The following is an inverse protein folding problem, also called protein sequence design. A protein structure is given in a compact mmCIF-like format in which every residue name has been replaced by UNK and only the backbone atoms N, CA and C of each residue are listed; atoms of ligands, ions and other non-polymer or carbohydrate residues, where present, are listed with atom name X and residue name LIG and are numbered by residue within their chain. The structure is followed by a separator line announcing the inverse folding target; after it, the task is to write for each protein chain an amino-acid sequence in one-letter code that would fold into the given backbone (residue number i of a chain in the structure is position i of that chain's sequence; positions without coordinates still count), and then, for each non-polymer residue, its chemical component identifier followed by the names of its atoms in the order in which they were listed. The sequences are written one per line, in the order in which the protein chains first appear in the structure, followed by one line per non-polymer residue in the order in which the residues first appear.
data_IF_170711325972
#
_entry.id   IF_170711325972
#
_cell.length_a   1.000
_cell.length_b   1.000
_cell.length_c   1.000
_cell.angle_alpha   90.00
_cell.angle_beta   90.00
_cell.angle_gamma   90.00
#
_symmetry.space_group_name_H-M   'P 1'
#
loop_
_entity.id
_entity.type
_entity.pdbx_description
1 polymer ?
#
# COMPACT_ATOMS: atom_id res chain seq x y z
N UNK A 1 29.15 5.03 8.22
CA UNK A 1 29.45 4.99 9.53
C UNK A 1 29.62 3.25 9.79
N UNK A 2 28.46 2.89 10.07
CA UNK A 2 27.74 1.47 10.49
C UNK A 2 27.72 0.73 9.16
N UNK A 3 27.40 1.26 8.11
CA UNK A 3 27.80 0.88 6.77
C UNK A 3 29.17 -0.45 6.40
N UNK A 4 29.96 0.66 6.76
CA UNK A 4 31.17 0.21 6.61
C UNK A 4 32.06 -1.17 7.67
N UNK A 5 31.03 -0.85 9.07
CA UNK A 5 31.80 -2.10 10.04
C UNK A 5 31.14 -3.26 9.39
N UNK A 6 29.52 -3.09 8.91
CA UNK A 6 28.87 -4.52 8.82
C UNK A 6 29.40 -4.46 7.43
N UNK A 7 29.70 -4.42 6.42
CA UNK A 7 30.57 -4.21 5.25
C UNK A 7 29.15 -4.49 4.47
N UNK A 8 28.25 -3.45 4.76
CA UNK A 8 26.97 -3.31 3.64
C UNK A 8 27.26 -2.36 2.44
N UNK A 9 26.50 -2.13 1.81
CA UNK A 9 26.69 -1.85 0.43
C UNK A 9 25.97 -0.45 0.38
N UNK A 10 24.89 -0.46 1.17
CA UNK A 10 24.27 1.26 1.36
C UNK A 10 23.17 0.83 2.95
N UNK A 11 22.45 2.18 3.24
CA UNK A 11 21.79 2.12 4.30
C UNK A 11 20.59 0.91 4.10
N UNK A 12 20.38 0.14 4.80
CA UNK A 12 18.64 -0.91 4.84
C UNK A 12 17.71 -0.10 5.19
N UNK A 13 18.01 0.49 5.93
CA UNK A 13 16.96 1.23 7.16
C UNK A 13 16.39 3.01 6.83
N UNK A 14 16.59 3.11 5.22
CA UNK A 14 16.26 4.35 5.22
C UNK A 14 14.89 4.69 4.90
N UNK A 15 14.35 6.30 5.85
CA UNK A 15 12.97 6.50 5.54
C UNK A 15 12.70 6.95 3.86
N UNK A 16 13.48 7.67 3.31
CA UNK A 16 12.66 7.74 2.20
C UNK A 16 12.41 6.79 1.33
N UNK A 17 10.97 6.91 0.39
CA UNK A 17 10.54 5.74 -0.25
C UNK A 17 11.48 5.39 -1.67
N UNK A 18 11.82 3.97 -1.56
CA UNK A 18 12.93 3.44 -2.38
C UNK A 18 12.53 2.04 -3.21
N UNK A 19 11.40 1.97 -4.28
CA UNK A 19 10.99 0.90 -4.82
C UNK A 19 11.91 -0.46 -4.58
N UNK A 20 13.30 -0.32 -4.80
CA UNK A 20 13.60 -1.36 -4.80
C UNK A 20 13.98 -1.74 -3.31
N UNK A 21 13.42 -1.38 -2.10
CA UNK A 21 13.38 -2.04 -0.89
C UNK A 21 11.93 -2.36 -0.53
N UNK A 22 10.81 -2.18 -1.71
CA UNK A 22 9.59 -2.71 -1.32
C UNK A 22 9.52 -3.72 -0.78
N UNK A 23 9.22 -4.54 -0.27
CA UNK A 23 8.72 -6.07 0.95
C UNK A 23 6.90 -5.91 0.35
N UNK A 24 6.82 -7.09 -0.10
CA UNK A 24 5.80 -7.93 -0.75
C UNK A 24 4.85 -8.36 0.48
N UNK A 25 4.93 -7.70 1.75
CA UNK A 25 3.77 -8.72 2.50
C UNK A 25 2.21 -9.01 1.98
N UNK A 26 1.38 -9.59 2.36
CA UNK A 26 0.18 -10.05 2.28
C UNK A 26 -0.88 -8.63 2.36
N UNK A 27 -0.60 -7.77 2.95
CA UNK A 27 -1.25 -6.80 2.71
C UNK A 27 -1.22 -5.52 1.42
N UNK A 28 0.35 -5.80 1.55
CA UNK A 28 0.84 -4.71 0.48
C UNK A 28 0.46 -5.81 -1.14
N UNK A 29 0.45 -6.94 -1.33
CA UNK A 29 0.15 -8.14 -2.58
C UNK A 29 -1.39 -7.67 -2.56
N UNK A 30 -2.12 -7.65 -1.68
CA UNK A 30 -3.42 -7.39 -2.01
C UNK A 30 -3.97 -6.07 -2.21
N UNK A 31 -3.14 -4.99 -1.80
CA UNK A 31 -3.58 -3.91 -1.96
C UNK A 31 -3.31 -3.54 -3.91
N UNK A 32 -1.95 -4.14 -4.10
CA UNK A 32 -1.49 -3.61 -5.54
C UNK A 32 -2.13 -4.81 -6.10
N UNK A 33 -2.65 -5.99 -6.07
CA UNK A 33 -3.96 -6.36 -6.98
C UNK A 33 -5.10 -5.69 -7.02
N UNK A 34 -5.91 -4.92 -5.98
CA UNK A 34 -6.77 -4.06 -5.81
C UNK A 34 -6.25 -2.81 -7.26
N UNK A 35 -5.23 -2.08 -7.16
CA UNK A 35 -5.07 -1.19 -7.41
C UNK A 35 -4.78 -1.41 -9.40
N UNK A 36 -4.02 -2.66 -9.54
CA UNK A 36 -4.06 -3.52 -10.91
C UNK A 36 -5.78 -3.53 -11.50
N UNK A 37 -6.32 -4.12 -10.31
CA UNK A 37 -7.51 -4.66 -11.11
C UNK A 37 -8.54 -2.89 -11.36
N UNK A 38 -8.50 -2.12 -10.44
CA UNK A 38 -8.99 -0.79 -10.92
C UNK A 38 -8.13 -0.15 -11.95
N UNK A 39 -7.02 -0.13 -12.34
CA UNK A 39 -6.15 0.44 -13.59
C UNK A 39 -6.91 -0.60 -14.67
N UNK A 40 -7.28 -1.87 -14.94
CA UNK A 40 -8.13 -2.54 -15.59
C UNK A 40 -9.36 -1.76 -16.35
N UNK A 41 -10.24 -1.60 -15.09
CA UNK A 41 -11.43 -0.45 -14.95
C UNK A 41 -11.09 0.63 -16.01
N UNK A 42 -10.04 1.24 -15.53
CA UNK A 42 -9.95 2.62 -15.81
C UNK A 42 -10.59 4.05 -15.52
N UNK A 43 -11.44 3.31 -14.64
CA UNK A 43 -12.61 4.29 -14.02
C UNK A 43 -12.75 4.57 -12.99
N UNK A 44 -13.25 6.25 -12.55
CA UNK A 44 -13.38 5.63 -10.80
C UNK A 44 -12.02 5.90 -9.75
N UNK A 45 -12.71 5.30 -8.77
CA UNK A 45 -11.75 5.78 -7.28
C UNK A 45 -11.17 4.45 -6.99
N UNK A 46 -9.69 4.27 -6.69
CA UNK A 46 -9.08 3.54 -5.99
C UNK A 46 -8.71 4.30 -4.69
N UNK A 47 -9.06 3.86 -3.60
CA UNK A 47 -8.59 4.30 -1.92
C UNK A 47 -7.96 3.41 -1.55
N UNK A 48 -6.54 3.48 -1.23
CA UNK A 48 -6.09 3.09 -0.25
C UNK A 48 -5.63 3.76 1.24
N UNK A 49 -6.28 3.06 1.89
CA UNK A 49 -6.24 3.50 3.36
C UNK A 49 -4.87 2.96 4.33
N UNK A 50 -4.35 3.45 5.50
CA UNK A 50 -3.52 2.54 6.23
C UNK A 50 -3.18 3.90 7.24
N UNK A 51 -1.65 3.24 8.32
CA UNK A 51 -1.08 3.95 9.13
C UNK A 51 -0.24 4.90 8.88
N UNK A 52 0.19 5.83 8.90
CA UNK A 52 0.92 6.70 9.17
C UNK A 52 2.68 5.95 8.91
N UNK A 53 3.15 5.37 7.77
CA UNK A 53 4.54 4.75 7.73
C UNK A 53 4.04 3.86 7.06
N UNK A 54 2.72 2.56 6.84
CA UNK A 54 2.62 1.56 6.34
C UNK A 54 2.89 1.28 4.97
N UNK A 55 3.32 2.76 4.52
CA UNK A 55 3.88 2.19 3.08
C UNK A 55 2.87 2.15 1.87
N UNK A 56 2.08 3.12 2.39
CA UNK A 56 1.20 3.57 1.55
C UNK A 56 2.03 4.15 -0.46
N UNK A 57 2.66 5.18 0.14
CA UNK A 57 3.19 5.83 -0.87
C UNK A 57 4.15 5.23 -1.60
N UNK A 58 4.95 4.21 -1.14
CA UNK A 58 6.14 3.40 -1.71
C UNK A 58 5.28 2.28 -2.25
N UNK A 59 4.22 1.71 -1.94
CA UNK A 59 3.13 0.86 -2.67
C UNK A 59 2.96 1.64 -4.01
N UNK A 60 2.51 3.02 -4.31
CA UNK A 60 1.98 2.90 -5.55
C UNK A 60 3.12 3.74 -6.34
N UNK A 61 4.43 4.10 -5.83
CA UNK A 61 5.53 4.43 -6.48
C UNK A 61 5.59 3.74 -7.40
N UNK A 62 6.13 1.83 -6.67
CA UNK A 62 6.04 0.85 -7.14
C UNK A 62 5.30 0.38 -8.39
N UNK A 63 3.90 0.66 -8.17
CA UNK A 63 2.99 0.46 -9.65
C UNK A 63 2.90 1.31 -10.98
N UNK A 64 3.09 2.67 -10.50
CA UNK A 64 3.59 4.04 -11.32
C UNK A 64 4.78 3.02 -11.95
N UNK A 65 6.06 3.06 -11.32
CA UNK A 65 7.47 3.11 -11.73
C UNK A 65 7.25 1.65 -12.92
N UNK A 66 6.47 0.41 -12.74
CA UNK A 66 5.78 -0.85 -13.35
C UNK A 66 4.59 -0.22 -14.63
N UNK A 67 4.11 0.83 -14.46
CA UNK A 67 3.20 1.21 -15.64
C UNK A 67 3.71 2.59 -16.23
N UNK A 68 4.89 2.74 -16.01
CA UNK A 68 5.20 3.62 -17.04
C UNK A 68 6.17 2.93 -18.30
N UNK A 69 6.21 1.97 -18.39
CA UNK A 69 6.20 0.81 -19.37
C UNK A 69 4.50 0.66 -19.85
N UNK A 70 3.80 1.05 -19.52
CA UNK A 70 2.15 0.22 -20.51
C UNK A 70 1.56 1.56 -21.30
N UNK A 71 2.15 2.49 -21.56
CA UNK A 71 1.35 3.70 -22.36
C UNK A 71 0.50 4.69 -21.18
N UNK A 72 0.94 4.64 -20.06
CA UNK A 72 0.29 5.36 -18.35
C UNK A 72 0.92 7.16 -18.65
N UNK A 73 0.10 8.16 -18.69
CA UNK A 73 0.42 9.48 -18.18
C UNK A 73 -0.06 9.40 -16.36
N UNK A 74 0.96 9.36 -15.52
CA UNK A 74 0.75 9.87 -14.23
C UNK A 74 1.36 10.58 -13.75
N UNK A 75 0.62 11.11 -13.02
CA UNK A 75 0.71 12.70 -12.11
C UNK A 75 0.54 12.25 -10.59
N UNK A 76 1.56 12.89 -9.48
CA UNK A 76 1.54 12.42 -8.00
C UNK A 76 0.74 14.09 -7.37
N UNK A 77 -0.12 14.22 -7.08
CA UNK A 77 0.22 15.45 -6.00
C UNK A 77 -0.32 15.20 -4.46
N UNK A 78 0.76 15.87 -3.45
CA UNK A 78 0.39 15.68 -2.25
C UNK A 78 0.09 16.53 -1.26
N UNK A 79 -1.21 16.08 -1.08
CA UNK A 79 -2.30 17.15 -0.34
C UNK A 79 -2.05 17.47 0.73
N UNK A 80 -2.11 18.90 1.24
CA UNK A 80 -2.14 20.17 2.83
C UNK A 80 -3.60 20.12 2.52
N UNK A 81 -4.06 21.16 3.68
CA UNK A 81 -5.03 21.49 3.79
C UNK A 81 -5.24 23.08 2.45
N UNK A 82 -5.84 21.98 1.18
CA UNK A 82 -6.29 22.49 0.02
C UNK A 82 -7.89 22.90 0.00
N UNK A 83 -8.08 24.38 -0.74
CA UNK A 83 -9.57 24.82 -1.13
C UNK A 83 -9.47 24.02 -2.55
N UNK A 84 -11.05 23.91 -2.84
CA UNK A 84 -11.26 23.04 -3.88
C UNK A 84 -10.52 24.06 -4.95
N UNK A 85 -10.58 24.64 -5.46
CA UNK A 85 -9.90 25.55 -6.62
C UNK A 85 -8.36 25.58 -6.87
N UNK A 86 -7.78 25.57 -5.67
CA UNK A 86 -6.25 25.22 -5.79
C UNK A 86 -6.08 23.72 -6.14
N UNK A 87 -6.58 22.72 -5.51
CA UNK A 87 -6.62 21.78 -5.56
C UNK A 87 -6.90 21.04 -7.63
N UNK A 88 -7.49 21.72 -8.19
CA UNK A 88 -7.74 21.55 -9.54
C UNK A 88 -6.57 22.58 -10.66
N UNK A 89 -5.76 23.09 -10.08
CA UNK A 89 -4.80 24.22 -10.12
C UNK A 89 -3.52 23.36 -10.34
N UNK A 90 -3.36 22.26 -8.69
CA UNK A 90 -2.38 21.53 -8.90
C UNK A 90 -2.69 20.35 -9.49
N UNK A 91 -3.83 19.89 -9.88
CA UNK A 91 -3.68 18.86 -11.04
C UNK A 91 -3.76 19.23 -11.98
N UNK A 92 -3.71 20.06 -12.42
CA UNK A 92 -3.44 21.02 -14.12
C UNK A 92 -2.03 20.88 -13.94
N UNK A 93 -1.21 21.59 -12.87
CA UNK A 93 0.19 22.17 -12.74
C UNK A 93 0.67 20.44 -12.90
N UNK A 94 0.23 19.53 -11.95
CA UNK A 94 1.29 18.00 -11.97
C UNK A 94 1.12 18.12 -13.50
N UNK A 95 -0.18 17.53 -13.79
CA UNK A 95 0.15 16.92 -15.37
C UNK A 95 0.84 18.16 -16.47
N UNK A 96 1.30 19.30 -16.53
CA UNK A 96 2.49 20.26 -16.94
C UNK A 96 1.33 21.47 -17.61
N UNK A 97 0.63 21.55 -16.76
CA UNK A 97 -0.87 22.49 -17.91
C UNK A 97 -0.55 23.66 -16.84
N UNK A 98 -0.42 24.75 -17.86
CA UNK A 98 -0.60 26.41 -17.25
C UNK A 98 -2.28 26.22 -16.36
N UNK A 99 -1.75 26.75 -15.09
CA UNK A 99 -2.59 26.58 -14.09
C UNK A 99 -2.47 27.74 -12.95
N UNK A 100 -1.46 28.93 -13.33
CA UNK A 100 -1.46 30.14 -12.61
C UNK A 100 -2.10 31.62 -13.54
N UNK A 101 -2.99 32.15 -12.64
CA UNK A 101 -3.60 33.30 -13.49
C UNK A 101 -4.64 32.68 -14.35
N UNK A 102 -4.97 31.72 -14.43
CA UNK A 102 -5.95 31.12 -15.40
C UNK A 102 -7.32 30.88 -14.15
N UNK A 103 -8.77 31.11 -15.10
CA UNK A 103 -9.91 30.86 -14.39
C UNK A 103 -10.50 29.02 -13.94
N UNK A 104 -11.28 28.99 -13.39
CA UNK A 104 -11.64 27.48 -13.07
C UNK A 104 -11.75 26.91 -14.34
N UNK A 105 -12.89 27.68 -15.31
CA UNK A 105 -13.53 26.75 -16.05
C UNK A 105 -12.20 27.02 -17.30
N UNK A 106 -11.47 27.60 -17.45
CA UNK A 106 -9.94 27.28 -18.22
C UNK A 106 -9.28 26.28 -17.54
N UNK A 107 -9.01 26.40 -16.38
CA UNK A 107 -8.49 24.99 -16.16
C UNK A 107 -9.01 23.50 -16.85
N UNK A 108 -10.41 23.46 -15.97
CA UNK A 108 -11.11 22.59 -16.52
C UNK A 108 -11.21 21.99 -18.01
N UNK A 109 -11.27 23.13 -19.12
CA UNK A 109 -11.32 23.06 -20.45
C UNK A 109 -9.85 22.32 -20.85
N UNK A 110 -8.63 23.20 -20.17
CA UNK A 110 -7.34 22.41 -20.64
C UNK A 110 -6.94 21.16 -20.20
N UNK A 111 -7.45 21.33 -18.88
CA UNK A 111 -7.61 19.25 -17.97
C UNK A 111 -8.44 18.46 -19.41
N UNK A 112 -9.51 18.99 -19.66
CA UNK A 112 -10.53 18.25 -20.44
C UNK A 112 -9.56 18.01 -22.14
N UNK A 113 -9.17 18.38 -22.47
CA UNK A 113 -8.58 18.78 -23.25
C UNK A 113 -7.26 17.90 -23.88
N UNK A 114 -6.28 17.92 -22.43
CA UNK A 114 -5.52 17.16 -22.51
C UNK A 114 -5.63 15.70 -22.31
N UNK A 115 -6.65 15.73 -21.16
CA UNK A 115 -6.87 13.92 -21.17
C UNK A 115 -7.82 13.31 -22.57
N UNK A 116 -8.76 14.05 -23.47
CA UNK A 116 -9.08 14.02 -24.64
C UNK A 116 -7.88 13.28 -25.26
N UNK A 117 -6.42 14.37 -25.66
CA UNK A 117 -5.50 14.25 -26.51
C UNK A 117 -4.65 12.77 -26.03
N UNK A 118 -4.53 13.01 -25.06
CA UNK A 118 -3.91 11.72 -24.52
C UNK A 118 -4.54 10.17 -24.73
N UNK A 119 -5.85 10.21 -24.16
CA UNK A 119 -7.05 9.13 -24.63
C UNK A 119 -7.18 8.58 -26.21
N UNK A 120 -6.85 9.71 -27.05
CA UNK A 120 -6.52 9.62 -28.51
C UNK A 120 -4.96 8.83 -29.03
N UNK A 121 -4.11 9.59 -28.20
CA UNK A 121 -2.72 8.75 -28.30
C UNK A 121 -2.79 6.89 -27.63
N UNK A 122 -3.58 6.67 -27.54
CA UNK A 122 -4.03 4.99 -26.49
C UNK A 122 -3.67 5.08 -25.22
N UNK A 123 -3.16 5.89 -24.64
CA UNK A 123 -2.85 6.75 -23.07
C UNK A 123 -3.70 6.59 -22.31
N UNK A 124 -3.30 5.85 -21.19
CA UNK A 124 -4.32 5.91 -20.00
C UNK A 124 -3.64 7.65 -18.58
N UNK A 125 -4.56 8.23 -18.11
CA UNK A 125 -4.68 9.06 -17.76
C UNK A 125 -4.49 8.54 -15.99
N UNK A 126 -3.72 8.76 -14.93
CA UNK A 126 -3.59 8.43 -13.46
C UNK A 126 -3.25 9.41 -12.66
N UNK A 127 -4.30 9.53 -11.47
CA UNK A 127 -3.81 10.83 -11.19
C UNK A 127 -3.38 10.14 -9.65
N UNK A 128 -2.70 10.06 -8.72
CA UNK A 128 -2.01 10.04 -7.63
C UNK A 128 -2.38 11.24 -6.49
N UNK A 129 -3.50 11.12 -5.82
CA UNK A 129 -3.79 12.04 -4.60
C UNK A 129 -3.08 11.23 -2.99
N UNK A 130 -1.95 12.09 -2.66
CA UNK A 130 -1.36 11.51 -1.47
C UNK A 130 -1.63 12.54 0.05
N UNK A 131 -2.24 11.58 0.51
CA UNK A 131 -2.17 12.43 1.88
C UNK A 131 -3.42 12.76 1.54
N UNK A 132 -4.47 12.01 1.56
CA UNK A 132 -6.12 12.59 0.89
C UNK A 132 -6.94 12.58 2.28
N UNK A 133 -6.64 12.83 3.28
CA UNK A 133 -7.81 12.75 4.04
C UNK A 133 -7.32 14.11 4.61
N UNK A 134 -6.77 15.19 3.74
CA UNK A 134 -6.11 16.39 4.31
C UNK A 134 -7.19 17.28 3.15
N UNK A 135 -8.17 16.30 2.26
CA UNK A 135 -8.69 16.90 1.11
C UNK A 135 -10.17 17.06 2.15
N UNK A 136 -11.13 18.75 2.22
CA UNK A 136 -12.07 19.16 2.65
C UNK A 136 -13.10 18.07 1.59
N UNK A 137 -14.00 18.12 1.91
CA UNK A 137 -15.33 16.84 1.55
C UNK A 137 -15.72 17.70 -0.07
N UNK A 138 -15.78 19.25 -0.26
CA UNK A 138 -15.36 19.48 -1.54
C UNK A 138 -14.28 19.55 -2.85
N UNK A 139 -13.49 19.57 -1.94
CA UNK A 139 -12.50 18.83 -2.92
C UNK A 139 -12.66 17.47 -3.68
N UNK A 140 -13.16 16.41 -2.99
CA UNK A 140 -13.32 15.55 -2.93
C UNK A 140 -14.38 15.33 -4.17
N UNK A 141 -15.25 16.22 -4.13
CA UNK A 141 -16.41 16.51 -4.84
C UNK A 141 -15.72 16.93 -5.67
N UNK A 142 -14.89 17.80 -6.56
CA UNK A 142 -14.28 18.18 -7.53
C UNK A 142 -13.18 17.15 -8.24
N UNK A 143 -12.76 16.11 -7.30
CA UNK A 143 -12.31 15.24 -7.86
C UNK A 143 -13.37 14.57 -9.08
N UNK A 144 -14.48 13.72 -8.48
CA UNK A 144 -15.71 13.15 -8.86
C UNK A 144 -16.16 13.77 -10.19
N UNK A 145 -16.04 15.23 -10.07
CA UNK A 145 -16.70 15.90 -11.44
C UNK A 145 -15.17 15.25 -12.26
N UNK A 146 -14.11 15.43 -12.02
CA UNK A 146 -13.30 14.99 -13.01
C UNK A 146 -13.07 14.11 -13.34
N UNK A 147 -13.41 12.76 -12.91
CA UNK A 147 -14.03 11.62 -12.91
C UNK A 147 -15.10 11.19 -13.93
N UNK A 148 -15.88 12.24 -13.82
CA UNK A 148 -16.96 12.34 -15.30
C UNK A 148 -16.38 12.72 -16.70
N UNK A 149 -15.16 12.77 -16.70
CA UNK A 149 -14.80 13.33 -18.27
C UNK A 149 -14.55 12.13 -18.81
N UNK A 150 -15.32 11.39 -19.97
CA UNK A 150 -15.35 10.33 -20.54
C UNK A 150 -15.29 10.56 -22.47
N UNK A 151 -15.26 9.81 -23.37
CA UNK A 151 -15.00 9.65 -24.60
C UNK A 151 -15.90 8.44 -24.61
N UNK A 152 -16.75 8.43 -25.30
CA UNK A 152 -18.36 7.19 -25.35
C UNK A 152 -18.61 6.81 -23.73
N UNK A 153 -18.22 5.43 -23.51
CA UNK A 153 -18.26 4.83 -22.58
C UNK A 153 -17.30 4.99 -21.88
N UNK A 154 -15.99 5.37 -22.35
CA UNK A 154 -14.80 5.05 -21.54
C UNK A 154 -14.35 6.59 -20.65
N UNK A 155 -14.80 6.48 -19.06
CA UNK A 155 -13.73 7.46 -18.66
C UNK A 155 -11.88 7.75 -18.90
N UNK A 156 -11.63 9.00 -18.80
CA UNK A 156 -10.42 10.03 -19.21
C UNK A 156 -9.44 9.74 -17.64
N UNK A 157 -9.99 9.63 -16.74
CA UNK A 157 -9.05 9.66 -15.64
C UNK A 157 -9.60 8.81 -14.81
N UNK A 158 -8.73 8.48 -14.27
CA UNK A 158 -8.50 7.36 -12.97
C UNK A 158 -7.97 8.03 -12.01
N UNK A 159 -8.36 7.67 -11.09
CA UNK A 159 -7.39 8.35 -9.44
C UNK A 159 -7.55 7.24 -8.53
N UNK A 160 -6.18 7.23 -7.90
CA UNK A 160 -5.89 6.69 -6.86
C UNK A 160 -5.86 7.47 -5.45
N UNK A 161 -6.34 7.07 -4.67
CA UNK A 161 -6.41 8.59 -2.93
C UNK A 161 -5.80 7.33 -1.95
N UNK A 162 -4.68 7.77 -1.46
CA UNK A 162 -3.68 7.47 -0.45
C UNK A 162 -4.00 8.45 0.73
N UNK A 163 -4.51 7.93 2.13
CA UNK A 163 -4.74 8.34 2.74
C UNK A 163 -4.26 7.89 4.47
N UNK A 164 -5.17 8.73 5.77
CA UNK A 164 -4.79 7.97 6.75
C UNK A 164 -6.75 6.95 7.10
N UNK A 165 -6.80 7.02 7.82
CA UNK A 165 -7.83 5.95 8.24
C UNK A 165 -9.13 7.26 8.21
N UNK A 166 -8.83 8.49 8.89
CA UNK A 166 -9.70 9.49 8.88
C UNK A 166 -10.31 10.15 7.31
N UNK A 167 -9.60 9.44 5.90
CA UNK A 167 -10.42 9.33 5.04
C UNK A 167 -11.80 8.53 5.07
N UNK A 168 -11.30 7.21 5.37
CA UNK A 168 -12.60 6.26 5.20
C UNK A 168 -13.79 7.06 6.10
N UNK A 169 -13.36 7.81 7.39
CA UNK A 169 -14.60 8.70 7.70
C UNK A 169 -15.05 10.05 6.98
N UNK A 170 -14.19 10.51 6.46
CA UNK A 170 -14.19 11.66 5.42
C UNK A 170 -15.54 10.85 4.15
N UNK A 171 -15.16 9.96 3.70
CA UNK A 171 -16.25 9.25 2.83
C UNK A 171 -17.18 8.67 3.38
N UNK A 172 -17.37 8.32 4.43
CA UNK A 172 -18.89 7.74 4.92
C UNK A 172 -19.82 8.88 5.24
N UNK A 173 -19.54 10.43 5.96
CA UNK A 173 -20.12 11.38 5.95
C UNK A 173 -20.72 11.55 5.13
N UNK A 174 -22.04 12.34 5.49
CA UNK A 174 -23.47 12.75 5.12
C UNK A 174 -22.49 13.33 3.89
N UNK A 175 -23.16 13.52 2.52
CA UNK A 175 -23.47 14.12 1.54
C UNK A 175 -22.29 13.39 0.40
N UNK A 176 -21.56 12.18 0.57
CA UNK A 176 -20.49 11.52 0.26
C UNK A 176 -21.31 10.60 -1.05
N UNK A 177 -22.08 10.44 -0.71
CA UNK A 177 -23.06 9.21 -1.13
C UNK A 177 -22.29 8.69 -3.16
N UNK A 178 -22.53 10.07 -3.43
CA UNK A 178 -22.36 10.20 -4.89
C UNK A 178 -20.55 9.20 -5.21
N UNK A 179 -19.73 9.88 -4.74
CA UNK A 179 -18.18 9.80 -4.20
C UNK A 179 -18.59 8.54 -4.06
N UNK A 180 -19.06 7.63 -2.84
CA UNK A 180 -18.62 6.43 -2.52
C UNK A 180 -19.22 5.76 -3.97
N UNK A 181 -20.50 6.06 -4.66
CA UNK A 181 -20.49 5.36 -6.18
C UNK A 181 -19.42 4.88 -6.82
N UNK A 182 -18.45 6.26 -6.86
CA UNK A 182 -17.31 5.88 -7.84
C UNK A 182 -16.25 5.39 -7.21
N UNK A 183 -16.39 4.64 -6.23
CA UNK A 183 -14.77 3.97 -5.57
C UNK A 183 -15.46 2.66 -6.21
N UNK A 184 -14.37 2.32 -6.96
CA UNK A 184 -14.42 0.45 -7.23
C UNK A 184 -13.58 -0.52 -6.71
N UNK A 185 -12.71 0.00 -5.75
CA UNK A 185 -12.00 -0.48 -4.56
C UNK A 185 -11.49 0.22 -3.60
N UNK A 186 -11.85 -0.38 -1.98
CA UNK A 186 -10.93 0.13 -0.91
C UNK A 186 -9.93 -1.01 -0.66
N UNK A 187 -8.95 -0.84 0.23
CA UNK A 187 -7.80 -1.18 0.70
C UNK A 187 -7.54 -0.88 1.84
N UNK A 188 -7.26 -1.18 3.19
CA UNK A 188 -7.19 -0.96 4.46
C UNK A 188 -5.31 -1.54 4.29
N UNK A 189 -4.41 -1.01 4.48
CA UNK A 189 -2.91 -1.61 4.64
C UNK A 189 -2.48 -1.20 5.88
N UNK A 190 -2.33 -2.72 6.64
CA UNK A 190 -2.39 -2.74 8.13
C UNK A 190 -1.31 -2.94 8.16
N UNK A 191 -0.60 -2.51 9.61
CA UNK A 191 0.94 -2.96 10.26
C UNK A 191 1.20 -4.81 9.78
N UNK A 192 2.89 -4.82 9.80
CA UNK A 192 3.08 -6.01 10.01
C UNK A 192 2.71 -7.17 10.62
N UNK A 193 2.64 -8.84 10.18
CA UNK A 193 2.40 -9.17 10.99
C UNK A 193 3.82 -9.90 11.73
N UNK A 194 3.97 -10.07 12.77
CA UNK A 194 4.85 -10.81 13.67
C UNK A 194 6.17 -11.39 12.42
N UNK A 195 5.57 -12.66 12.01
CA UNK A 195 6.83 -13.27 11.22
C UNK A 195 6.90 -12.04 9.43
N UNK A 196 6.20 -11.52 8.86
CA UNK A 196 6.13 -10.71 8.21
C UNK A 196 7.52 -9.47 8.68
N UNK A 197 7.43 -9.11 9.88
CA UNK A 197 8.20 -8.47 10.16
C UNK A 197 9.71 -8.65 10.28
N UNK A 198 9.72 -9.59 10.83
CA UNK A 198 11.16 -10.39 10.65
C UNK A 198 11.55 -10.65 9.06
N UNK A 199 11.02 -11.06 8.16
CA UNK A 199 11.16 -11.05 6.63
C UNK A 199 11.64 -9.91 6.04
N UNK A 200 10.34 -8.92 7.02
CA UNK A 200 10.91 -7.70 6.28
C UNK A 200 12.34 -7.03 6.78
N UNK A 201 12.65 -7.16 8.07
CA UNK A 201 13.90 -6.73 8.14
C UNK A 201 14.86 -7.10 7.29
N UNK A 202 15.02 -8.52 7.75
CA UNK A 202 15.76 -9.67 6.61
C UNK A 202 15.98 -9.14 5.48
N UNK A 203 14.80 -8.86 4.58
CA UNK A 203 14.43 -8.57 2.98
C UNK A 203 15.63 -7.35 2.90
N UNK A 204 15.53 -6.12 4.03
CA UNK A 204 16.24 -4.78 3.83
C UNK A 204 17.62 -4.89 4.11
N UNK A 205 17.83 -5.45 4.54
CA UNK A 205 19.31 -5.74 5.35
C UNK A 205 20.09 -7.34 4.08
N UNK A 206 19.27 -7.54 3.21
CA UNK A 206 19.82 -8.43 2.36
C UNK A 206 19.87 -7.74 1.21
N UNK A 207 18.93 -6.83 1.03
CA UNK A 207 19.18 -5.70 -0.14
C UNK A 207 20.09 -4.64 0.29
N UNK A 208 20.84 -4.93 1.22
CA UNK A 208 22.10 -3.77 1.51
C UNK A 208 23.14 -4.64 1.30
N UNK A 209 23.16 -5.95 1.24
CA UNK A 209 24.31 -6.47 0.91
C UNK A 209 25.02 -6.68 2.32
N UNK A 210 23.64 -7.77 3.14
CA UNK A 210 23.66 -8.11 4.68
C UNK A 210 23.99 -9.46 4.50
N UNK A 211 25.45 -10.05 5.29
CA UNK A 211 25.85 -11.55 4.93
C UNK A 211 25.91 -12.13 6.52
N UNK A 212 25.04 -11.93 7.03
CA UNK A 212 24.58 -12.02 8.71
C UNK A 212 25.35 -11.25 10.08
N UNK A 213 25.91 -10.38 9.68
CA UNK A 213 26.79 -9.37 10.02
C UNK A 213 26.02 -8.26 10.36
N UNK A 214 25.66 -7.59 11.51
CA UNK A 214 25.48 -8.26 12.71
C UNK A 214 24.53 -9.48 12.71
N UNK A 215 24.74 -10.64 13.47
CA UNK A 215 23.35 -11.47 13.28
C UNK A 215 22.37 -10.99 14.30
N UNK A 216 21.23 -11.15 14.16
CA UNK A 216 20.04 -10.89 14.68
C UNK A 216 19.87 -12.27 15.13
N UNK A 217 18.97 -11.84 16.94
CA UNK A 217 18.59 -13.29 17.41
C UNK A 217 17.14 -13.07 16.90
N UNK A 218 16.56 -14.29 17.21
CA UNK A 218 15.06 -14.38 16.88
C UNK A 218 13.96 -13.93 18.20
N UNK A 219 14.41 -13.27 19.54
CA UNK A 219 13.92 -12.58 20.74
C UNK A 219 14.40 -11.33 20.04
N UNK A 220 15.35 -10.27 19.54
CA UNK A 220 15.59 -9.39 18.79
C UNK A 220 14.38 -8.87 17.82
N UNK A 221 13.81 -9.85 16.84
CA UNK A 221 12.87 -9.78 16.18
C UNK A 221 11.64 -9.23 16.41
N UNK A 222 11.29 -10.42 17.77
CA UNK A 222 9.88 -10.56 18.69
C UNK A 222 9.86 -8.69 19.25
N UNK A 223 10.88 -8.68 19.85
CA UNK A 223 11.13 -7.36 20.73
C UNK A 223 10.83 -5.73 20.01
N UNK A 224 11.61 -6.25 18.59
CA UNK A 224 11.62 -4.94 17.37
C UNK A 224 9.38 -4.83 16.97
N UNK A 225 9.33 -6.32 17.05
CA UNK A 225 7.85 -5.95 16.49
C UNK A 225 7.06 -5.36 17.45
N UNK A 226 6.62 -5.99 18.77
CA UNK A 226 6.61 -5.53 19.68
C UNK A 226 6.47 -3.89 20.10
N UNK A 227 7.69 -3.55 20.02
CA UNK A 227 8.16 -2.02 19.80
C UNK A 227 7.40 -1.17 19.20
N UNK A 228 7.39 -1.51 17.76
CA UNK A 228 7.04 -1.06 16.64
C UNK A 228 5.46 -1.28 16.19
N UNK A 229 5.21 -2.25 16.92
CA UNK A 229 3.58 -2.10 16.26
C UNK A 229 3.43 -3.26 15.04
N UNK A 230 4.26 -3.30 14.37
CA UNK A 230 4.78 -3.96 12.96
C UNK A 230 4.52 -3.07 11.99
N UNK A 231 4.39 -1.46 12.38
CA UNK A 231 4.91 -0.45 11.30
C UNK A 231 6.27 -0.49 10.30
N UNK A 232 6.46 -0.30 9.08
CA UNK A 232 7.23 -0.45 8.43
C UNK A 232 7.85 1.01 8.77
N UNK A 233 7.98 2.23 9.01
CA UNK A 233 8.38 3.08 9.26
C UNK A 233 9.23 2.87 10.18
N UNK A 234 8.11 2.90 11.29
CA UNK A 234 8.93 2.63 13.04
C UNK A 234 9.93 1.30 12.73
N UNK A 235 9.82 0.00 12.40
CA UNK A 235 10.95 -0.43 12.53
C UNK A 235 12.29 -0.42 11.82
N UNK A 236 11.61 0.68 10.60
CA UNK A 236 13.03 1.26 10.13
C UNK A 236 13.55 2.51 11.13
N UNK A 237 12.98 2.90 11.98
CA UNK A 237 13.28 4.44 12.52
C UNK A 237 14.06 3.34 14.06
N UNK A 238 13.49 2.42 14.62
CA UNK A 238 14.37 1.71 15.21
C UNK A 238 15.30 0.71 14.48
N UNK A 239 15.38 0.04 14.27
CA UNK A 239 16.40 -0.69 13.39
C UNK A 239 17.55 0.54 13.05
N UNK A 240 17.23 1.10 12.27
CA UNK A 240 18.77 1.82 12.22
C UNK A 240 19.47 2.76 13.16
N UNK A 241 18.70 2.76 14.74
CA UNK A 241 19.33 3.22 15.67
C UNK A 241 19.85 1.60 16.54
N UNK A 242 19.33 0.43 16.19
CA UNK A 242 19.99 -0.80 17.00
C UNK A 242 21.06 -0.88 16.32
N UNK A 243 21.15 -0.67 14.82
CA UNK A 243 22.14 -0.72 14.05
C UNK A 243 23.20 0.23 14.23
N UNK A 244 23.11 1.28 14.79
CA UNK A 244 24.08 2.69 14.75
C UNK A 244 24.68 2.02 16.63
N UNK A 245 23.82 1.81 17.39
CA UNK A 245 24.06 1.16 18.98
C UNK A 245 25.08 -0.09 18.80
N UNK A 246 24.54 -0.81 17.81
CA UNK A 246 25.62 -1.84 17.67
C UNK A 246 27.16 -1.40 17.21
N UNK A 247 26.96 -0.84 16.07
CA UNK A 247 28.25 0.30 15.85
C UNK A 247 29.09 0.79 16.96
N UNK A 248 28.37 1.47 17.53
CA UNK A 248 29.48 2.06 18.88
C UNK A 248 29.58 1.16 20.04
N UNK A 249 29.00 0.08 19.93
CA UNK A 249 29.59 -0.98 21.03
C UNK A 249 30.35 -2.13 20.41
N UNK A 250 30.76 -1.69 19.31
CA UNK A 250 31.26 -3.11 18.30
C UNK A 250 30.78 -4.41 18.13
N UNK A 251 29.51 -4.87 18.44
CA UNK A 251 28.58 -5.87 18.75
C UNK A 251 28.37 -6.01 17.40
N UNK A 252 28.17 -7.71 17.02
CA UNK A 252 28.25 -8.55 16.00
C UNK A 252 26.91 -9.19 16.26
N UNK A 253 26.36 -9.04 17.28
CA UNK A 253 25.27 -10.13 17.37
C UNK A 253 24.01 -8.81 17.80
N UNK A 254 22.95 -8.52 17.74
CA UNK A 254 21.79 -8.32 18.40
C UNK A 254 20.75 -9.03 18.95
N UNK A 255 20.67 -8.62 20.17
CA UNK A 255 19.65 -9.55 21.06
C UNK A 255 18.11 -8.57 21.19
N UNK A 256 17.73 -9.05 21.92
CA UNK A 256 16.10 -8.78 22.34
C UNK A 256 16.35 -7.42 23.69
N UNK A 257 17.56 -7.71 24.32
CA UNK A 257 18.02 -6.68 25.27
C UNK A 257 18.76 -5.37 24.74
N UNK A 258 19.33 -6.11 24.15
CA UNK A 258 20.04 -4.71 23.18
C UNK A 258 19.04 -3.70 22.28
N UNK A 259 18.05 -4.53 22.18
CA UNK A 259 17.20 -3.33 21.36
C UNK A 259 15.93 -2.74 22.31
N UNK A 260 16.13 -3.12 23.27
CA UNK A 260 15.17 -3.07 24.97
C UNK A 260 15.96 -1.66 25.52
N UNK A 261 17.58 -1.80 25.42
CA UNK A 261 18.24 -0.71 25.94
C UNK A 261 18.25 0.50 24.61
N UNK A 262 18.22 0.07 23.34
CA UNK A 262 17.86 1.48 22.66
C UNK A 262 16.84 1.85 22.64
N UNK A 263 15.50 1.34 22.93
CA UNK A 263 14.04 1.73 22.88
C UNK A 263 14.28 2.24 24.10
N UNK A 264 15.21 2.34 25.26
CA UNK A 264 14.77 3.32 26.61
C UNK A 264 15.59 4.36 26.54
N UNK A 265 16.79 4.24 25.50
CA UNK A 265 17.37 5.58 25.60
C UNK A 265 16.78 6.72 24.50
N UNK A 266 15.56 6.22 23.60
CA UNK A 266 15.49 7.17 22.97
C UNK A 266 13.84 7.54 23.46
N UNK A 267 13.45 6.80 24.89
CA UNK A 267 12.25 7.48 25.28
C UNK A 267 12.64 8.27 26.45
N UNK A 268 14.17 8.23 27.07
CA UNK A 268 14.82 9.65 27.64
C UNK A 268 14.90 10.76 26.45
N UNK A 269 15.15 10.28 25.67
CA UNK A 269 15.48 11.73 24.84
C UNK A 269 14.63 12.79 23.75
N UNK A 270 13.12 11.69 24.15
CA UNK A 270 12.44 12.04 23.05
C UNK A 270 11.29 12.01 24.26
N UNK A 271 10.72 12.62 25.55
CA UNK A 271 9.55 12.69 26.43
C UNK A 271 8.26 12.89 26.09
N UNK A 272 7.47 12.14 25.24
CA UNK A 272 6.03 12.37 24.89
C UNK A 272 5.64 11.73 24.11
N UNK A 273 6.62 10.75 23.14
CA UNK A 273 6.15 9.87 22.24
C UNK A 273 5.01 8.75 22.47
N UNK A 274 3.90 9.19 22.49
CA UNK A 274 2.53 8.28 23.03
C UNK A 274 2.40 6.97 22.76
N UNK A 275 3.61 6.64 21.80
CA UNK A 275 3.03 5.04 20.87
C UNK A 275 4.17 4.23 21.74
N UNK A 276 4.83 4.10 23.22
CA UNK A 276 5.34 3.38 24.40
C UNK A 276 4.57 2.65 25.08
N UNK A 277 3.27 3.04 25.12
CA UNK A 277 2.75 2.70 26.56
C UNK A 277 1.09 2.09 25.83
N UNK A 278 1.29 0.93 25.65
CA UNK A 278 -0.23 -0.01 25.02
C UNK A 278 0.15 -1.11 25.56
N UNK A 279 0.58 -1.18 27.05
CA UNK A 279 0.39 -2.61 27.89
C UNK A 279 -1.34 -2.65 28.08
N UNK A 280 -1.95 -3.71 28.25
CA UNK A 280 -3.30 -3.64 27.97
C UNK A 280 -3.21 -4.02 30.22
N UNK A 281 -3.40 -3.14 30.45
CA UNK A 281 -3.79 -3.01 32.25
C UNK A 281 -4.95 -3.38 32.24
N UNK A 282 -4.94 -4.73 33.02
CA UNK A 282 -6.65 -5.24 33.13
C UNK A 282 -7.05 -3.92 34.22
N UNK A 283 -8.62 -3.39 33.30
CA UNK A 283 -9.11 -2.94 34.46
C UNK A 283 -10.20 -3.94 35.19
N UNK A 284 -10.35 -3.51 36.77
CA UNK A 284 -11.35 -4.48 37.28
C UNK A 284 -13.16 -3.81 37.01
N UNK A 285 -14.24 -4.70 36.49
CA UNK A 285 -14.94 -4.29 36.44
C UNK A 285 -15.41 -4.06 37.31
N UNK A 286 -16.55 -2.88 37.14
CA UNK A 286 -17.23 -1.99 38.14
C UNK A 286 -18.45 -2.47 37.39
N UNK A 287 -19.68 -2.79 38.07
CA UNK A 287 -21.02 -3.37 37.22
C UNK A 287 -21.83 -1.87 37.72
N UNK A 288 -22.54 -1.74 36.94
CA UNK A 288 -23.81 -0.57 37.04
C UNK A 288 -24.67 -1.53 35.87
N UNK A 289 -26.38 -1.42 37.03
CA UNK A 289 -27.25 -2.45 36.14
C UNK A 289 -28.32 -1.43 35.65
N UNK A 290 -28.79 -1.83 34.41
CA UNK A 290 -30.20 -1.02 33.57
C UNK A 290 -30.05 -1.65 32.31
N UNK A 291 -30.65 -2.90 31.99
CA UNK A 291 -31.35 -2.95 31.18
C UNK A 291 -31.93 -2.47 29.71
N UNK A 292 -31.70 -3.01 28.95
CA UNK A 292 -32.31 -3.56 27.77
C UNK A 292 -31.95 -4.65 26.39
N UNK A 293 -32.85 -5.95 26.64
CA UNK A 293 -33.16 -6.78 25.77
C UNK A 293 -33.41 -6.51 24.54
N UNK A 294 -32.94 -6.62 23.47
CA UNK A 294 -33.06 -6.68 22.57
C UNK A 294 -32.34 -8.01 21.83
N UNK A 295 -33.47 -8.59 21.18
CA UNK A 295 -32.86 -9.76 20.00
C UNK A 295 -31.54 -10.77 19.57
N UNK A 296 -31.60 -11.91 20.34
CA UNK A 296 -30.51 -12.74 20.11
C UNK A 296 -31.11 -13.44 18.55
N UNK A 297 -31.18 -13.34 17.57
CA UNK A 297 -31.73 -13.84 16.66
C UNK A 297 -30.34 -13.59 15.42
N UNK A 298 -29.21 -12.80 15.37
CA UNK A 298 -28.56 -12.03 14.29
C UNK A 298 -26.67 -12.96 14.35
N UNK A 299 -26.61 -13.41 15.07
CA UNK A 299 -25.12 -13.74 15.61
C UNK A 299 -24.93 -15.41 14.66
N UNK A 300 -25.97 -15.87 14.43
CA UNK A 300 -26.02 -17.41 14.28
C UNK A 300 -25.55 -17.38 12.24
N UNK A 301 -26.36 -16.03 11.65
CA UNK A 301 -26.57 -16.10 10.50
C UNK A 301 -25.08 -15.69 9.99
N UNK A 302 -24.70 -14.29 10.27
CA UNK A 302 -23.21 -14.05 10.41
C UNK A 302 -21.97 -14.89 10.71
N UNK A 303 -22.10 -15.87 11.78
CA UNK A 303 -20.80 -16.88 11.35
C UNK A 303 -20.94 -17.56 10.36
N UNK A 304 -22.14 -17.99 10.14
CA UNK A 304 -22.29 -18.98 8.83
C UNK A 304 -21.93 -18.37 7.38
N UNK A 305 -21.95 -16.84 6.99
CA UNK A 305 -22.01 -16.45 6.18
C UNK A 305 -20.23 -16.02 6.02
N UNK A 306 -19.68 -15.69 7.30
CA UNK A 306 -18.23 -16.01 7.42
C UNK A 306 -17.67 -17.20 7.03
N UNK A 307 -18.24 -18.39 7.69
CA UNK A 307 -17.73 -19.48 7.03
C UNK A 307 -17.56 -19.69 5.99
N UNK A 308 -19.13 -19.68 4.97
CA UNK A 308 -19.21 -19.54 3.96
C UNK A 308 -18.06 -18.90 3.18
N UNK A 309 -18.04 -17.74 2.99
CA UNK A 309 -16.72 -16.87 2.52
C UNK A 309 -15.29 -17.16 2.66
N UNK A 310 -14.77 -17.49 3.83
CA UNK A 310 -13.46 -18.40 3.87
C UNK A 310 -13.60 -19.79 2.96
N UNK A 311 -14.15 -20.41 3.11
CA UNK A 311 -14.40 -21.68 1.97
C UNK A 311 -14.18 -21.53 0.52
N UNK A 312 -14.92 -19.96 0.06
CA UNK A 312 -14.93 -19.94 -0.76
C UNK A 312 -13.14 -18.94 -1.20
N UNK A 313 -12.93 -18.24 -0.35
CA UNK A 313 -11.74 -17.76 -0.37
C UNK A 313 -10.60 -19.05 -0.88
N UNK A 314 -10.38 -20.32 0.26
CA UNK A 314 -9.65 -21.18 0.15
C UNK A 314 -9.91 -21.75 -1.31
N UNK A 315 -11.12 -21.51 -1.54
CA UNK A 315 -10.95 -22.31 -3.02
C UNK A 315 -10.90 -21.42 -4.39
N UNK A 316 -10.46 -19.88 -4.17
CA UNK A 316 -10.02 -19.31 -4.72
C UNK A 316 -8.55 -19.53 -5.11
N UNK A 317 -8.05 -19.18 -3.42
CA UNK A 317 -6.30 -19.69 -3.37
C UNK A 317 -5.67 -20.70 -3.80
N UNK A 318 -6.52 -21.91 -3.69
CA UNK A 318 -6.50 -23.10 -4.36
C UNK A 318 -6.20 -23.14 -6.02
N UNK A 319 -7.28 -22.33 -6.67
CA UNK A 319 -7.19 -22.14 -8.06
C UNK A 319 -6.51 -21.59 -8.54
N UNK A 320 -5.67 -20.22 -7.48
CA UNK A 320 -4.83 -19.53 -8.23
C UNK A 320 -3.57 -19.97 -8.34
N UNK A 321 -2.78 -20.91 -7.04
CA UNK A 321 -2.11 -21.41 -6.88
C UNK A 321 -1.62 -22.85 -8.05
N UNK A 322 -2.54 -23.66 -8.15
CA UNK A 322 -3.13 -24.19 -9.97
C UNK A 322 -2.58 -23.29 -10.73
N UNK A 323 -3.10 -22.20 -10.92
CA UNK A 323 -2.83 -21.15 -12.67
C UNK A 323 -1.32 -20.94 -12.45
N UNK A 324 -1.12 -20.55 -11.14
CA UNK A 324 0.62 -19.98 -10.96
C UNK A 324 1.47 -21.46 -11.24
N UNK A 325 1.39 -22.60 -10.78
CA UNK A 325 2.08 -23.78 -11.28
C UNK A 325 1.71 -23.93 -12.55
N UNK A 326 0.98 -23.81 -12.99
CA UNK A 326 0.67 -23.90 -14.79
C UNK A 326 1.61 -23.26 -15.53
N UNK A 327 1.35 -21.56 -15.06
CA UNK A 327 2.13 -20.61 -15.96
C UNK A 327 3.77 -20.79 -15.46
N UNK A 328 4.36 -21.22 -14.38
CA UNK A 328 5.64 -21.79 -13.93
C UNK A 328 5.98 -23.15 -14.98
N UNK A 329 5.16 -24.38 -15.04
CA UNK A 329 5.17 -25.20 -16.08
C UNK A 329 5.42 -24.34 -17.70
N UNK A 330 4.68 -23.64 -17.83
CA UNK A 330 4.57 -23.13 -19.08
C UNK A 330 6.20 -22.42 -19.70
N UNK A 331 6.44 -21.42 -18.45
CA UNK A 331 7.82 -20.71 -18.29
C UNK A 331 8.75 -21.37 -18.55
N UNK A 332 8.66 -22.51 -18.08
CA UNK A 332 10.07 -23.67 -17.89
C UNK A 332 10.51 -24.57 -19.31
N UNK A 333 9.19 -24.87 -19.62
CA UNK A 333 9.12 -25.27 -21.11
C UNK A 333 9.65 -24.62 -22.02
N UNK A 334 9.16 -22.90 -22.44
CA UNK A 334 9.75 -21.99 -23.44
C UNK A 334 11.36 -21.68 -22.52
N UNK A 335 11.70 -21.83 -21.55
CA UNK A 335 12.96 -21.49 -21.72
C UNK A 335 13.87 -22.69 -21.64
N UNK A 336 13.28 -23.99 -21.47
CA UNK A 336 14.15 -25.01 -21.73
C UNK A 336 13.80 -25.72 -22.99
N UNK A 337 13.27 -25.13 -24.46
CA UNK A 337 13.40 -25.51 -26.15
C UNK A 337 14.32 -24.40 -26.28
N UNK A 338 15.39 -24.40 -26.75
CA UNK A 338 16.32 -23.63 -27.51
C UNK A 338 15.59 -23.14 -29.37
N UNK A 339 14.31 -23.29 -28.96
CA UNK A 339 14.48 -23.05 -30.50
C UNK A 339 12.55 -22.22 -30.44
N UNK A 340 12.27 -21.06 -31.38
CA UNK A 340 11.57 -20.30 -31.24
C UNK A 340 9.65 -21.30 -31.21
N UNK A 341 9.48 -21.44 -30.51
CA UNK A 341 8.17 -21.92 -30.02
C UNK A 341 7.19 -21.23 -30.03
N UNK A 342 6.02 -21.08 -30.97
CA UNK A 342 4.50 -20.23 -30.90
C UNK A 342 4.21 -20.35 -29.63
N UNK A 343 3.49 -19.57 -28.94
CA UNK A 343 3.42 -19.98 -27.50
C UNK A 343 1.88 -20.25 -27.60
N UNK A 344 1.20 -20.24 -28.80
CA UNK A 344 -0.13 -20.64 -29.13
C UNK A 344 -0.10 -22.24 -29.09
N UNK A 345 0.93 -22.86 -29.93
CA UNK A 345 0.59 -24.27 -30.03
C UNK A 345 1.33 -25.14 -28.15
N UNK A 346 1.72 -24.24 -27.23
CA UNK A 346 1.98 -25.37 -26.38
C UNK A 346 0.90 -24.85 -25.34
N UNK A 347 0.07 -23.43 -25.43
CA UNK A 347 -1.10 -23.59 -24.53
C UNK A 347 -2.11 -24.26 -25.21
N UNK A 348 -2.49 -24.58 -26.27
CA UNK A 348 -3.02 -26.04 -26.96
C UNK A 348 -2.90 -27.07 -26.70
N UNK A 349 -1.87 -27.29 -26.63
CA UNK A 349 -0.98 -29.17 -26.06
C UNK A 349 -1.50 -29.17 -24.35
N UNK A 350 -1.35 -27.98 -23.66
CA UNK A 350 -1.76 -28.28 -22.36
C UNK A 350 -3.37 -28.24 -22.22
N UNK A 351 -4.06 -27.60 -22.68
CA UNK A 351 -5.20 -27.64 -22.71
C UNK A 351 -6.32 -29.72 -23.45
N UNK A 352 -5.05 -29.77 -24.11
CA UNK A 352 -5.72 -31.45 -24.71
C UNK A 352 -4.98 -32.35 -23.59
N UNK A 353 -4.06 -32.46 -22.71
CA UNK A 353 -4.08 -33.25 -21.75
C UNK A 353 -4.77 -33.15 -20.34
N UNK A 354 -5.38 -31.99 -20.06
CA UNK A 354 -6.33 -31.54 -18.99
C UNK A 354 -7.57 -32.25 -19.47
N UNK A 355 -7.89 -32.74 -20.46
CA UNK A 355 -9.34 -33.33 -20.89
C UNK A 355 -9.29 -34.69 -20.96
N UNK A 356 -8.28 -35.68 -21.12
CA UNK A 356 -8.02 -37.10 -21.06
C UNK A 356 -7.55 -37.64 -18.88
#
# INVERSE_FOLDING_TARGET
MYETFYNLKTKPFRLSPDPRFLFNSRSHLRAMAYLRYGLQMGEGFIVVTGDIGAGKTTLVRALIANLAKENVVAAQIVTTQLESDDLLRMVAGAFGLPSQDVSKAAVLRNLESFMLARSREGKRIVLMVDEAQNLPAKSLEELRMLSNFQTGDRALLQSFLLGQEELRDIMQSEGMEQFRQRVIAAHHLGPLEPHETRQYIKHRLCMAGWTDNPHFTDDAFVCIHERTGGIPRQINLLCDRVMLYGYLEELHQIDGETVQLVVEERSRELPGDPQVHASPEEQPNVARPGQLQLASTTVGDTERRLLALERRLDSMEANARREQERLHKILMMALLSDNSVDLSQAIDRIRKVDKA
#
